data_IF_946764194515
#
_entry.id   IF_946764194515
#
_cell.length_a   1.000
_cell.length_b   1.000
_cell.length_c   1.000
_cell.angle_alpha   90.00
_cell.angle_beta   90.00
_cell.angle_gamma   90.00
#
_symmetry.space_group_name_H-M   'P 1'
#
loop_
_entity.id
_entity.type
_entity.pdbx_description
1 polymer ?
#
# COMPACT_ATOMS: atom_id res chain seq x y z
N UNK A 1 6.78 4.26 11.53
CA UNK A 1 5.97 5.24 12.35
C UNK A 1 6.47 7.23 11.98
N UNK A 2 5.89 7.35 10.92
CA UNK A 2 6.08 9.54 10.76
C UNK A 2 6.01 9.90 12.00
N UNK A 3 7.79 10.26 12.55
CA UNK A 3 7.20 11.01 13.53
C UNK A 3 6.72 12.39 13.45
N UNK A 4 5.34 13.07 14.09
CA UNK A 4 4.42 14.04 13.62
C UNK A 4 4.67 14.72 15.09
N UNK A 5 6.29 14.63 15.33
CA UNK A 5 6.73 15.47 16.56
C UNK A 5 8.01 16.71 15.89
N UNK A 6 8.22 17.68 16.17
CA UNK A 6 8.64 18.74 15.52
C UNK A 6 9.48 19.21 16.66
N UNK A 7 10.48 19.18 17.14
CA UNK A 7 11.57 20.26 17.64
C UNK A 7 11.67 21.10 17.54
N UNK A 8 11.08 22.26 18.50
CA UNK A 8 11.59 23.63 18.27
C UNK A 8 12.83 23.83 19.14
N UNK A 9 13.91 24.80 19.04
CA UNK A 9 15.01 24.97 20.17
C UNK A 9 15.22 26.52 19.81
N UNK A 10 15.28 27.38 21.13
CA UNK A 10 15.57 28.83 21.32
C UNK A 10 16.61 28.96 21.77
N UNK A 11 17.32 29.34 21.50
CA UNK A 11 18.79 29.38 22.21
C UNK A 11 19.39 30.81 21.92
N UNK A 12 19.33 31.00 23.39
CA UNK A 12 20.56 32.67 23.49
C UNK A 12 21.03 32.61 24.60
N UNK A 13 22.40 33.23 24.63
CA UNK A 13 23.49 33.16 25.81
C UNK A 13 23.65 31.83 26.00
N UNK A 14 23.25 31.74 27.46
CA UNK A 14 23.42 30.09 28.24
C UNK A 14 22.18 29.55 28.10
N UNK A 15 20.99 30.22 27.85
CA UNK A 15 19.40 29.21 28.01
C UNK A 15 19.01 28.89 26.91
N UNK A 16 18.79 27.49 27.09
CA UNK A 16 18.08 27.22 25.89
C UNK A 16 16.60 26.81 26.61
N UNK A 17 15.75 26.80 25.42
CA UNK A 17 14.19 26.55 25.86
C UNK A 17 14.23 25.50 24.14
N UNK A 18 13.05 24.01 24.42
CA UNK A 18 12.60 23.39 23.34
C UNK A 18 11.27 23.60 23.99
N UNK A 19 10.56 23.75 22.45
CA UNK A 19 9.49 23.52 22.37
C UNK A 19 9.14 22.48 21.67
N UNK A 20 8.42 21.16 22.10
CA UNK A 20 7.85 20.48 21.34
C UNK A 20 6.63 20.22 20.88
N UNK A 21 6.23 20.40 19.48
CA UNK A 21 5.02 20.57 18.67
C UNK A 21 4.60 19.21 18.48
N UNK A 22 3.43 18.72 19.09
CA UNK A 22 2.74 17.34 18.34
C UNK A 22 2.10 17.64 17.23
N UNK A 23 1.95 16.82 16.32
CA UNK A 23 0.70 17.02 15.24
C UNK A 23 0.05 15.94 15.22
N UNK A 24 -1.19 16.21 15.56
CA UNK A 24 -2.52 15.10 15.48
C UNK A 24 -2.98 14.82 14.10
N UNK A 25 -2.44 15.57 13.13
CA UNK A 25 -3.52 15.39 12.02
C UNK A 25 -3.61 13.88 10.98
N UNK A 26 -2.58 12.89 11.71
CA UNK A 26 -3.01 11.73 11.46
C UNK A 26 -4.67 10.92 12.19
N UNK A 27 -4.30 11.06 13.37
CA UNK A 27 -6.01 10.69 14.30
C UNK A 27 -6.55 11.08 13.37
N UNK A 28 -6.78 12.64 12.92
CA UNK A 28 -8.00 13.56 12.37
C UNK A 28 -8.53 12.85 10.93
N UNK A 29 -7.29 12.66 9.93
CA UNK A 29 -7.36 11.69 8.97
C UNK A 29 -8.08 10.51 9.12
N UNK A 30 -7.64 9.45 9.81
CA UNK A 30 -7.88 8.18 10.03
C UNK A 30 -9.56 8.38 9.94
N UNK A 31 -9.85 9.23 11.48
CA UNK A 31 -11.53 9.28 11.41
C UNK A 31 -12.17 9.84 10.00
N UNK A 32 -11.93 11.06 9.61
CA UNK A 32 -12.35 11.13 7.73
C UNK A 32 -12.48 9.89 7.09
N UNK A 33 -11.58 9.46 6.71
CA UNK A 33 -11.56 8.05 5.99
C UNK A 33 -12.66 6.91 6.59
N UNK A 34 -12.37 6.98 7.82
CA UNK A 34 -13.65 5.78 8.07
C UNK A 34 -15.13 6.47 7.74
N UNK A 35 -15.19 7.37 8.26
CA UNK A 35 -16.51 8.40 7.58
C UNK A 35 -16.65 8.37 6.52
N UNK A 36 -15.66 8.49 5.19
CA UNK A 36 -15.98 8.29 4.11
C UNK A 36 -16.17 6.94 3.58
N UNK A 37 -15.70 5.88 4.02
CA UNK A 37 -15.81 4.99 3.76
C UNK A 37 -16.92 4.12 4.42
N UNK A 38 -17.52 4.70 5.44
CA UNK A 38 -18.80 4.09 5.86
C UNK A 38 -20.11 4.38 5.49
N UNK A 39 -19.63 5.47 4.36
CA UNK A 39 -20.76 6.20 3.40
C UNK A 39 -20.88 5.83 1.75
N UNK A 40 -19.67 4.35 1.74
CA UNK A 40 -19.87 3.77 0.16
C UNK A 40 -19.73 4.61 -0.57
N UNK A 41 -18.93 6.43 -0.28
CA UNK A 41 -18.19 7.46 -1.15
C UNK A 41 -16.60 7.00 -1.85
N UNK A 42 -16.66 6.47 -2.88
CA UNK A 42 -15.46 6.06 -3.19
C UNK A 42 -13.93 7.22 -2.78
N UNK A 43 -13.48 6.95 -2.42
CA UNK A 43 -11.75 6.16 -3.18
C UNK A 43 -10.92 5.14 -2.01
N UNK A 44 -11.50 3.85 -2.79
CA UNK A 44 -11.16 3.10 -2.00
C UNK A 44 -9.79 2.62 -2.25
N UNK A 45 -9.53 2.62 -3.36
CA UNK A 45 -7.64 2.77 -3.84
C UNK A 45 -6.95 3.85 -2.97
N UNK A 46 -7.00 4.90 -3.40
CA UNK A 46 -6.67 5.70 -2.49
C UNK A 46 -6.40 5.31 -0.73
N UNK A 47 -7.48 5.00 0.04
CA UNK A 47 -7.60 4.95 1.08
C UNK A 47 -7.24 3.38 2.01
N UNK A 48 -6.49 2.43 0.41
CA UNK A 48 -5.73 1.70 1.19
C UNK A 48 -4.60 1.28 0.97
N UNK A 49 -3.78 2.50 0.21
CA UNK A 49 -2.79 2.88 -0.28
C UNK A 49 -2.39 3.54 1.05
N UNK A 50 -3.45 4.41 1.61
CA UNK A 50 -2.73 5.18 2.64
C UNK A 50 -2.71 4.29 4.16
N UNK A 51 -3.73 3.02 4.01
CA UNK A 51 -3.28 1.95 5.17
C UNK A 51 -1.77 1.47 4.57
N UNK A 52 -1.51 1.22 3.91
CA UNK A 52 -0.35 0.11 3.60
C UNK A 52 0.57 1.33 3.80
N UNK A 53 0.91 2.34 3.44
CA UNK A 53 2.38 3.33 3.24
C UNK A 53 2.28 3.83 4.58
N UNK A 54 1.49 4.13 5.19
CA UNK A 54 1.66 4.31 7.16
C UNK A 54 1.48 3.43 8.11
N UNK A 55 1.32 2.16 7.44
CA UNK A 55 1.50 1.04 8.67
C UNK A 55 0.50 0.60 9.24
N UNK A 56 -0.80 1.28 8.47
CA UNK A 56 -1.88 1.01 9.49
C UNK A 56 -2.63 -0.66 9.24
N UNK A 57 -3.62 -0.81 9.62
CA UNK A 57 -4.53 -2.38 9.65
C UNK A 57 -4.29 -2.63 7.62
N UNK A 58 -3.57 -3.84 7.73
CA UNK A 58 -3.55 -3.99 6.32
C UNK A 58 -4.36 -5.03 5.78
N UNK A 59 -5.54 -5.83 6.89
CA UNK A 59 -6.62 -6.86 6.27
C UNK A 59 -7.75 -5.55 5.60
N UNK A 60 -7.59 -4.44 6.74
CA UNK A 60 -8.91 -3.31 6.02
C UNK A 60 -8.22 -2.22 5.16
N UNK A 61 -7.27 -2.50 4.80
CA UNK A 61 -6.66 -2.57 2.93
C UNK A 61 -6.74 -3.03 2.05
N UNK A 62 -6.56 -4.75 2.78
CA UNK A 62 -6.94 -5.53 1.46
C UNK A 62 -8.25 -5.69 0.95
N UNK A 63 -9.43 -5.60 2.06
CA UNK A 63 -10.75 -5.31 1.96
C UNK A 63 -11.12 -4.34 1.01
N UNK A 64 -10.48 -2.79 0.93
CA UNK A 64 -10.70 -1.84 0.32
C UNK A 64 -10.21 -2.17 -0.79
N UNK A 65 -8.87 -2.36 -0.79
CA UNK A 65 -8.14 -2.18 -2.67
C UNK A 65 -8.88 -3.83 -3.36
N UNK A 66 -9.54 -4.44 -2.91
CA UNK A 66 -9.99 -5.79 -3.42
C UNK A 66 -11.47 -5.06 -4.27
N UNK A 67 -12.31 -4.06 -3.15
CA UNK A 67 -13.31 -2.94 -3.76
C UNK A 67 -12.96 -2.50 -4.98
N UNK A 68 -12.03 -2.07 -4.66
CA UNK A 68 -11.23 -1.28 -5.59
C UNK A 68 -11.18 -1.87 -7.11
N UNK A 69 -10.75 -2.89 -7.12
CA UNK A 69 -10.38 -3.70 -8.01
C UNK A 69 -11.45 -4.53 -8.67
N UNK A 70 -12.42 -4.49 -7.94
CA UNK A 70 -14.10 -4.74 -8.11
C UNK A 70 -14.40 -4.47 -9.24
N UNK A 71 -14.47 -2.76 -8.75
CA UNK A 71 -14.84 -1.58 -9.71
C UNK A 71 -14.20 -1.30 -11.22
N UNK A 72 -13.22 -1.58 -11.59
CA UNK A 72 -12.13 -1.70 -11.89
C UNK A 72 -10.86 -2.60 -12.31
N UNK A 73 -11.14 -3.99 -13.14
CA UNK A 73 -9.93 -4.84 -13.13
C UNK A 73 -9.38 -5.17 -13.82
N UNK A 74 -8.90 -3.54 -14.62
CA UNK A 74 -8.17 -3.60 -15.93
C UNK A 74 -7.23 -1.98 -15.14
N UNK A 75 -7.12 -2.24 -13.96
CA UNK A 75 -6.35 -0.52 -13.39
C UNK A 75 -5.07 -1.29 -12.71
N UNK A 76 -4.11 -1.37 -13.78
CA UNK A 76 -3.07 -2.24 -13.11
C UNK A 76 -2.03 -1.83 -11.62
N UNK A 77 -2.63 -0.18 -11.97
CA UNK A 77 -1.98 0.27 -10.56
C UNK A 77 -2.61 0.19 -9.56
N UNK A 78 -3.73 -0.05 -9.68
CA UNK A 78 -4.52 -0.96 -8.49
C UNK A 78 -4.20 -2.46 -8.02
N UNK A 79 -3.83 -3.30 -9.20
CA UNK A 79 -3.69 -4.65 -8.72
C UNK A 79 -2.15 -4.34 -8.33
N UNK A 80 -1.38 -3.51 -8.48
CA UNK A 80 0.46 -3.78 -8.01
C UNK A 80 -0.37 -3.19 -6.15
N UNK A 81 -0.80 -2.03 -5.95
CA UNK A 81 -1.21 -1.56 -4.99
C UNK A 81 -1.67 -2.92 -4.07
N UNK A 82 -2.45 -3.70 -4.34
CA UNK A 82 -3.13 -4.72 -4.01
C UNK A 82 -2.22 -6.11 -3.63
N UNK A 83 -1.14 -6.19 -4.88
CA UNK A 83 0.21 -7.32 -4.56
C UNK A 83 0.79 -6.78 -3.46
N UNK A 84 1.32 -5.34 -3.24
CA UNK A 84 2.01 -5.15 -1.90
C UNK A 84 1.31 -5.02 -0.97
N UNK A 85 0.26 -5.05 -0.54
CA UNK A 85 -0.34 -5.25 0.56
C UNK A 85 -0.35 -6.84 0.77
N UNK A 86 -0.69 -7.63 -0.05
CA UNK A 86 -0.60 -8.96 -0.34
C UNK A 86 0.81 -9.35 0.55
N UNK A 87 1.67 -9.23 0.14
CA UNK A 87 3.36 -9.70 -0.10
C UNK A 87 3.08 -8.75 1.56
N UNK A 88 3.04 -7.76 2.22
CA UNK A 88 2.92 -7.37 3.19
C UNK A 88 2.24 -8.14 4.85
N UNK A 89 1.10 -9.00 4.16
CA UNK A 89 0.43 -9.95 4.85
C UNK A 89 1.28 -11.07 4.58
N UNK A 90 2.13 -10.84 4.05
CA UNK A 90 2.89 -12.81 3.65
C UNK A 90 1.86 -13.69 2.76
N UNK A 91 1.03 -13.44 2.27
CA UNK A 91 0.47 -13.67 1.00
C UNK A 91 1.00 -13.81 -0.07
N UNK A 92 2.44 -14.49 -0.38
CA UNK A 92 3.11 -14.30 -1.03
C UNK A 92 3.13 -14.71 -2.37
N UNK A 93 2.31 -15.87 -2.55
CA UNK A 93 1.39 -16.38 -3.58
C UNK A 93 0.20 -15.58 -4.07
N UNK A 94 -0.54 -14.90 -3.85
CA UNK A 94 -1.14 -14.30 -3.96
C UNK A 94 -0.62 -13.14 -4.76
N UNK A 95 0.12 -12.43 -3.68
CA UNK A 95 1.41 -11.35 -4.36
C UNK A 95 1.80 -11.63 -5.54
N UNK A 96 2.41 -12.66 -5.63
CA UNK A 96 2.76 -12.70 -6.86
C UNK A 96 1.82 -13.13 -8.34
N UNK A 97 0.77 -13.79 -7.98
CA UNK A 97 -0.13 -13.73 -9.23
C UNK A 97 -1.13 -12.44 -9.41
N UNK A 98 -1.35 -11.66 -8.61
CA UNK A 98 -1.85 -10.26 -8.63
C UNK A 98 -0.65 -9.46 -9.51
N UNK A 99 0.88 -9.85 -8.99
CA UNK A 99 1.54 -8.55 -9.63
C UNK A 99 1.94 -9.00 -11.01
N UNK A 100 1.64 -10.84 -11.49
CA UNK A 100 1.68 -10.65 -12.86
C UNK A 100 0.90 -10.22 -13.66
N UNK A 101 -0.17 -10.51 -13.23
CA UNK A 101 -1.27 -9.85 -13.97
C UNK A 101 -1.21 -8.30 -14.11
N UNK A 102 -0.86 -7.25 -12.86
CA UNK A 102 -1.01 -5.93 -13.12
C UNK A 102 0.57 -5.74 -14.15
N UNK A 103 1.40 -6.70 -14.29
CA UNK A 103 2.32 -6.39 -15.25
C UNK A 103 1.78 -6.36 -16.76
N UNK A 104 0.94 -7.90 -16.77
CA UNK A 104 0.27 -7.85 -18.12
C UNK A 104 -0.29 -6.78 -18.48
N UNK A 105 -0.98 -6.32 -17.52
CA UNK A 105 -1.80 -5.26 -18.57
C UNK A 105 -1.09 -3.76 -18.48
N UNK A 106 -0.33 -3.49 -17.80
CA UNK A 106 0.44 -2.79 -17.75
C UNK A 106 1.17 -2.28 -19.05
N UNK A 107 2.13 -4.00 -19.42
CA UNK A 107 2.63 -4.13 -20.74
C UNK A 107 1.28 -4.19 -21.83
N UNK A 108 0.09 -4.09 -21.76
CA UNK A 108 -0.49 -3.98 -22.67
C UNK A 108 -1.26 -2.49 -22.74
N UNK A 109 -1.22 -1.67 -21.97
CA UNK A 109 -1.00 -0.56 -22.19
C UNK A 109 0.28 0.30 -22.29
N UNK A 110 1.56 -0.12 -22.62
CA UNK A 110 2.56 0.22 -22.77
C UNK A 110 3.22 1.36 -21.85
N UNK A 111 2.67 0.75 -20.59
CA UNK A 111 3.16 1.64 -19.05
C UNK A 111 5.10 0.60 -18.54
N UNK A 112 5.68 0.64 -19.27
CA UNK A 112 7.17 0.39 -18.38
C UNK A 112 7.36 0.42 -17.20
N UNK A 113 6.97 1.98 -16.30
CA UNK A 113 7.41 2.30 -15.16
C UNK A 113 6.60 0.95 -14.34
N UNK A 114 5.30 0.82 -14.75
CA UNK A 114 4.32 0.01 -13.67
C UNK A 114 4.99 -1.49 -14.35
N UNK A 115 5.74 -1.87 -15.24
CA UNK A 115 6.24 -3.10 -16.01
C UNK A 115 7.52 -3.50 -15.01
N UNK A 116 8.48 -2.53 -14.45
CA UNK A 116 9.64 -2.83 -13.24
C UNK A 116 9.01 -2.48 -12.29
N UNK A 117 7.97 -1.63 -11.91
CA UNK A 117 7.57 -2.03 -10.26
C UNK A 117 6.83 -3.20 -10.18
N UNK A 118 6.52 -4.00 -10.94
CA UNK A 118 5.97 -5.43 -11.04
C UNK A 118 7.41 -6.74 -10.71
N UNK A 119 8.07 -6.52 -11.69
CA UNK A 119 9.45 -7.09 -11.50
C UNK A 119 10.32 -6.78 -10.49
N UNK A 120 10.24 -5.52 -9.86
CA UNK A 120 10.92 -5.11 -8.83
C UNK A 120 10.24 -6.25 -7.53
N UNK A 121 8.79 -5.65 -7.12
CA UNK A 121 8.21 -6.68 -6.41
C UNK A 121 7.71 -8.18 -6.40
N UNK A 122 7.95 -9.01 -8.06
CA UNK A 122 7.92 -10.12 -7.92
C UNK A 122 9.48 -10.85 -7.62
N UNK A 123 10.10 -9.95 -7.78
CA UNK A 123 12.37 -10.50 -7.13
C UNK A 123 11.97 -10.26 -5.73
N UNK A 124 11.38 -9.34 -5.11
CA UNK A 124 11.30 -9.28 -4.03
C UNK A 124 11.01 -10.63 -3.25
N UNK A 125 9.59 -11.02 -3.96
CA UNK A 125 8.91 -11.81 -3.58
C UNK A 125 9.40 -13.24 -3.44
N UNK A 126 10.39 -13.51 -4.87
CA UNK A 126 10.98 -14.79 -5.20
C UNK A 126 12.20 -14.76 -4.04
N UNK A 127 12.90 -13.83 -3.70
CA UNK A 127 14.13 -13.90 -2.87
C UNK A 127 13.73 -14.04 -1.10
N UNK A 128 12.40 -14.07 -1.16
CA UNK A 128 11.54 -14.27 0.52
C UNK A 128 11.92 -15.81 0.36
N UNK A 129 12.41 -16.42 1.29
CA UNK A 129 12.47 -17.90 1.60
C UNK A 129 11.18 -18.53 2.27
N UNK A 130 10.81 -17.72 2.88
CA UNK A 130 9.16 -18.20 3.18
C UNK A 130 8.03 -18.36 1.45
N UNK A 131 8.25 -17.74 0.69
CA UNK A 131 7.33 -17.69 -1.30
C UNK A 131 8.05 -19.29 -1.35
N UNK A 132 6.90 -20.05 -2.04
CA UNK A 132 6.61 -21.22 -2.31
C UNK A 132 6.20 -21.26 -3.12
N UNK A 133 6.42 -21.48 -4.58
CA UNK A 133 6.02 -21.53 -5.95
C UNK A 133 4.64 -22.21 -6.01
N UNK A 134 3.68 -22.30 -6.33
CA UNK A 134 2.76 -23.33 -6.53
C UNK A 134 2.51 -23.36 -7.86
N UNK A 135 2.62 -24.95 -8.18
CA UNK A 135 3.30 -25.64 -9.37
C UNK A 135 2.08 -25.17 -10.47
N UNK A 136 2.08 -24.62 -11.52
CA UNK A 136 1.17 -24.30 -12.79
C UNK A 136 -0.07 -25.01 -13.15
N UNK A 137 -1.05 -24.57 -12.36
CA UNK A 137 -2.44 -25.83 -13.15
C UNK A 137 -2.11 -25.86 -14.31
N UNK A 138 -2.47 -27.37 -14.72
CA UNK A 138 -2.40 -27.50 -16.14
C UNK A 138 -4.14 -27.27 -16.34
N UNK A 139 -3.55 -26.08 -17.25
CA UNK A 139 -5.13 -26.16 -18.09
C UNK A 139 -5.49 -27.39 -18.58
N UNK A 140 -7.01 -27.95 -18.23
CA UNK A 140 -7.60 -29.09 -19.10
C UNK A 140 -8.03 -28.34 -20.33
#
# INVERSE_FOLDING_TARGET
>A
MRNDKVDIVLKWENTAVRLTVLSFYDTRLMKQIETVMAKDTRPYSGAANYYYENGKDLNQALIWINKAVEANPKAYWTLLTKAKIQNALKDYNGAMETSMKSWELAKEGGDEAYQKNNEKLQAEIKANPAYKPVAPKKKK
#
